data_IF_796121816716
#
_entry.id   IF_796121816716
#
_cell.length_a   1.000
_cell.length_b   1.000
_cell.length_c   1.000
_cell.angle_alpha   90.00
_cell.angle_beta   90.00
_cell.angle_gamma   90.00
#
_symmetry.space_group_name_H-M   'P 1'
#
loop_
_entity.id
_entity.type
_entity.pdbx_description
1 polymer ?
#
# COMPACT_ATOMS: atom_id res chain seq x y z
N UNK A 1 -34.35 15.75 -75.44
CA UNK A 1 -35.17 15.76 -73.80
C UNK A 1 -34.49 16.34 -73.19
N UNK A 2 -34.20 17.51 -72.70
CA UNK A 2 -33.51 18.17 -72.47
C UNK A 2 -34.15 18.57 -70.59
N UNK A 3 -33.63 18.36 -69.52
CA UNK A 3 -33.81 18.58 -68.05
C UNK A 3 -33.21 19.77 -67.10
N UNK A 4 -33.73 20.86 -67.70
CA UNK A 4 -33.41 22.02 -66.65
C UNK A 4 -32.73 21.81 -65.32
N UNK A 5 -32.16 22.21 -64.91
CA UNK A 5 -31.48 22.13 -63.38
C UNK A 5 -32.52 23.80 -62.74
N UNK A 6 -32.79 23.51 -61.55
CA UNK A 6 -32.78 24.81 -60.86
C UNK A 6 -32.22 25.57 -60.20
N UNK A 7 -32.07 26.64 -60.21
CA UNK A 7 -31.31 27.84 -59.50
C UNK A 7 -31.33 28.17 -58.47
N UNK A 8 -30.50 27.78 -57.21
CA UNK A 8 -30.58 27.95 -56.10
C UNK A 8 -30.06 29.92 -55.98
N UNK A 9 -31.52 30.37 -55.19
CA UNK A 9 -31.20 31.96 -55.13
C UNK A 9 -30.43 31.98 -53.69
N UNK A 10 -29.09 32.53 -53.64
CA UNK A 10 -28.74 32.91 -52.33
C UNK A 10 -28.97 33.80 -51.36
N UNK A 11 -29.49 33.44 -50.42
CA UNK A 11 -30.28 34.58 -49.18
C UNK A 11 -28.58 35.06 -48.31
N UNK A 12 -28.18 36.24 -48.68
CA UNK A 12 -27.11 37.14 -47.75
C UNK A 12 -27.73 36.89 -46.35
N UNK A 13 -27.08 36.44 -45.19
CA UNK A 13 -27.35 36.45 -43.79
C UNK A 13 -26.04 36.80 -43.60
N UNK A 14 -26.60 38.26 -42.85
CA UNK A 14 -25.65 39.21 -42.25
C UNK A 14 -25.13 38.66 -40.85
N UNK A 15 -23.46 38.44 -40.67
CA UNK A 15 -23.16 38.14 -39.81
C UNK A 15 -22.64 38.87 -38.89
N UNK A 16 -23.67 39.04 -37.49
CA UNK A 16 -23.44 39.61 -36.26
C UNK A 16 -21.97 38.88 -35.38
N UNK A 17 -20.87 39.45 -35.98
CA UNK A 17 -19.80 39.48 -34.66
C UNK A 17 -20.12 39.45 -33.10
N UNK A 18 -20.63 38.21 -32.23
CA UNK A 18 -20.19 38.50 -31.38
C UNK A 18 -18.81 38.21 -30.59
N UNK A 19 -18.62 39.05 -30.06
CA UNK A 19 -16.87 38.90 -29.12
C UNK A 19 -17.32 38.17 -27.57
N UNK A 20 -17.12 36.99 -28.07
CA UNK A 20 -17.04 36.26 -26.69
C UNK A 20 -15.43 36.99 -26.44
N UNK A 21 -15.58 37.93 -24.73
CA UNK A 21 -14.51 37.46 -24.12
C UNK A 21 -14.03 36.28 -23.40
N UNK A 22 -13.00 35.45 -23.84
CA UNK A 22 -12.80 34.51 -23.24
C UNK A 22 -11.65 34.98 -22.19
N UNK A 23 -12.80 34.85 -20.84
CA UNK A 23 -12.41 34.71 -19.27
C UNK A 23 -11.34 33.75 -19.07
N UNK A 24 -9.70 34.12 -19.25
CA UNK A 24 -8.75 33.35 -18.56
C UNK A 24 -8.98 33.16 -17.02
N UNK A 25 -9.42 31.76 -16.65
CA UNK A 25 -9.26 31.24 -15.50
C UNK A 25 -7.98 30.73 -15.55
N UNK A 26 -7.11 31.06 -14.20
CA UNK A 26 -6.12 30.46 -14.32
C UNK A 26 -6.36 28.78 -13.38
N UNK A 27 -5.28 28.28 -14.36
CA UNK A 27 -5.69 26.58 -14.20
C UNK A 27 -4.74 26.44 -12.84
N UNK A 28 -5.44 26.46 -11.15
CA UNK A 28 -4.72 26.18 -10.30
C UNK A 28 -4.12 24.91 -10.62
N UNK A 29 -3.24 24.34 -9.80
CA UNK A 29 -2.63 23.04 -10.03
C UNK A 29 -3.35 22.57 -9.33
N UNK A 30 -4.43 21.29 -9.27
CA UNK A 30 -4.83 20.45 -8.52
C UNK A 30 -3.83 19.74 -7.90
N UNK A 31 -4.04 20.53 -6.23
CA UNK A 31 -3.50 19.56 -5.16
C UNK A 31 -3.69 18.15 -5.09
N UNK A 32 -2.48 17.24 -5.36
CA UNK A 32 -2.77 15.73 -5.40
C UNK A 32 -2.91 15.45 -3.66
N UNK A 33 -4.35 15.13 -3.54
CA UNK A 33 -4.59 14.91 -2.32
C UNK A 33 -3.84 13.36 -2.14
N UNK A 34 -2.84 13.80 -0.86
CA UNK A 34 -2.04 12.79 -0.49
C UNK A 34 -3.05 11.64 -0.16
N UNK A 35 -2.50 10.12 -0.32
CA UNK A 35 -3.79 9.11 0.42
C UNK A 35 -3.43 9.40 1.83
N UNK A 36 -4.93 9.07 2.55
CA UNK A 36 -5.03 9.17 4.08
C UNK A 36 -3.96 8.06 4.37
N UNK A 37 -2.74 9.16 5.61
CA UNK A 37 -1.79 8.24 5.94
C UNK A 37 -2.47 7.19 6.89
N UNK A 38 -2.28 5.95 7.04
CA UNK A 38 -2.78 4.80 7.81
C UNK A 38 -1.77 5.00 8.51
N UNK A 39 -1.86 5.43 9.73
CA UNK A 39 -0.73 5.12 11.18
C UNK A 39 -1.00 3.45 11.77
N UNK A 40 0.00 2.89 12.36
CA UNK A 40 -0.33 1.91 13.10
C UNK A 40 -1.01 1.65 14.07
N UNK A 41 -1.33 0.62 14.21
CA UNK A 41 -3.14 0.58 15.04
C UNK A 41 -2.73 0.66 16.50
N UNK A 42 -3.34 1.02 17.24
CA UNK A 42 -2.85 1.49 18.64
C UNK A 42 -2.35 -0.09 18.87
N UNK A 43 -1.37 -0.59 19.72
CA UNK A 43 -0.86 -1.68 20.56
C UNK A 43 -0.48 -2.88 18.94
N UNK A 44 -0.18 -2.19 17.63
CA UNK A 44 0.25 -3.12 17.25
C UNK A 44 2.03 -3.79 17.54
N UNK A 45 2.66 -2.98 18.28
CA UNK A 45 4.07 -3.21 18.59
C UNK A 45 3.75 -4.42 19.45
N UNK A 46 2.87 -4.55 20.42
CA UNK A 46 2.36 -5.26 21.39
C UNK A 46 2.31 -6.82 20.70
N UNK A 47 0.95 -6.82 19.59
CA UNK A 47 0.96 -7.44 19.02
C UNK A 47 1.89 -8.54 17.99
N UNK A 48 2.71 -7.45 17.08
CA UNK A 48 4.07 -8.13 16.85
C UNK A 48 4.95 -8.71 17.70
N UNK A 49 4.88 -7.91 18.73
CA UNK A 49 6.14 -9.13 19.54
C UNK A 49 5.14 -10.60 20.37
N UNK A 50 4.30 -10.71 20.21
CA UNK A 50 3.33 -11.86 20.24
C UNK A 50 3.25 -12.89 19.02
N UNK A 51 2.90 -12.17 18.34
CA UNK A 51 3.08 -13.03 16.98
C UNK A 51 4.29 -13.10 16.17
N UNK A 52 4.81 -12.75 16.19
CA UNK A 52 6.95 -12.68 15.32
C UNK A 52 7.60 -11.81 16.11
N UNK A 53 7.89 -12.99 17.67
CA UNK A 53 8.85 -12.24 18.25
C UNK A 53 10.63 -11.99 17.85
N UNK A 54 10.79 -12.53 16.11
CA UNK A 54 12.27 -12.82 16.03
C UNK A 54 12.12 -11.58 14.97
N UNK A 55 11.10 -10.83 14.80
CA UNK A 55 10.91 -9.44 14.28
C UNK A 55 11.07 -8.07 15.06
N UNK A 56 11.87 -7.34 14.93
CA UNK A 56 11.70 -5.78 15.19
C UNK A 56 10.44 -4.95 14.84
N UNK A 57 9.40 -5.27 16.19
CA UNK A 57 8.26 -4.32 15.61
C UNK A 57 7.74 -3.05 15.07
N UNK A 58 9.22 -2.36 14.68
CA UNK A 58 8.70 -1.08 13.80
C UNK A 58 9.25 -1.85 12.27
N UNK A 59 10.20 -2.48 12.24
CA UNK A 59 10.59 -3.25 10.97
C UNK A 59 9.56 -4.15 10.56
N UNK A 60 8.76 -4.46 10.99
CA UNK A 60 7.51 -5.30 10.77
C UNK A 60 5.95 -4.45 10.94
N UNK A 61 6.08 -3.32 11.22
CA UNK A 61 5.52 -2.38 11.30
C UNK A 61 5.60 -1.44 9.72
N UNK A 62 6.05 -1.05 9.76
CA UNK A 62 7.13 -0.77 8.34
C UNK A 62 6.53 -1.83 6.93
N UNK A 63 6.65 -2.91 7.32
CA UNK A 63 6.25 -3.75 5.93
C UNK A 63 5.11 -4.20 6.37
N UNK A 64 4.51 -4.25 7.23
CA UNK A 64 3.00 -4.45 6.88
C UNK A 64 2.02 -3.16 6.27
N UNK A 65 2.42 -2.40 6.80
CA UNK A 65 2.25 -0.93 6.02
C UNK A 65 2.18 -0.51 4.66
N UNK A 66 3.46 -0.98 4.12
CA UNK A 66 3.84 -1.22 2.64
C UNK A 66 3.07 -2.24 1.91
N UNK A 67 2.88 -3.51 2.96
CA UNK A 67 2.49 -4.79 2.30
C UNK A 67 0.25 -4.33 2.28
N UNK A 68 -0.52 -3.94 3.34
CA UNK A 68 -1.20 -3.86 3.25
C UNK A 68 -2.15 -3.18 3.75
N UNK A 69 -0.82 -1.82 4.05
CA UNK A 69 -1.99 -0.83 5.09
C UNK A 69 -2.47 -1.18 6.37
N UNK A 70 -2.32 -2.27 6.84
CA UNK A 70 -2.76 -2.71 8.26
C UNK A 70 -3.92 -3.52 7.80
N UNK A 71 -4.18 -3.91 6.58
CA UNK A 71 -5.56 -4.24 6.39
C UNK A 71 -5.35 -5.81 6.49
N UNK A 72 -5.97 -6.63 7.46
CA UNK A 72 -6.02 -8.13 7.57
C UNK A 72 -7.07 -8.70 6.39
N UNK A 73 -8.33 -8.01 5.75
CA UNK A 73 -8.68 -8.82 4.55
C UNK A 73 -7.57 -8.22 3.62
N UNK A 74 -6.60 -8.16 3.20
CA UNK A 74 -5.90 -7.63 1.95
C UNK A 74 -5.68 -8.66 1.33
N UNK A 75 -5.88 -8.78 -0.12
CA UNK A 75 -5.64 -9.41 -0.92
C UNK A 75 -4.90 -9.03 -2.57
N UNK A 76 -3.64 -9.59 -2.58
CA UNK A 76 -2.80 -8.86 -3.57
C UNK A 76 -3.16 -9.76 -4.98
N UNK A 77 -3.32 -10.09 -6.53
CA UNK A 77 -3.29 -10.50 -6.87
C UNK A 77 -2.15 -10.82 -8.26
N UNK A 78 -1.69 -11.49 -8.21
CA UNK A 78 -0.40 -11.58 -9.25
C UNK A 78 -0.76 -11.24 -10.70
N UNK A 79 -0.20 -9.72 -11.73
CA UNK A 79 -0.67 -9.79 -12.61
C UNK A 79 -2.10 -9.20 -12.83
N UNK A 80 -2.73 -8.84 -11.66
CA UNK A 80 -4.18 -8.43 -12.08
C UNK A 80 -4.56 -7.31 -10.67
N UNK A 81 -5.22 -6.74 -10.90
CA UNK A 81 -6.17 -5.95 -9.19
C UNK A 81 -7.60 -6.45 -9.15
N UNK A 82 -7.63 -6.36 -7.75
CA UNK A 82 -9.49 -6.63 -7.26
C UNK A 82 -10.13 -5.00 -7.92
N UNK A 83 -11.10 -5.40 -8.19
CA UNK A 83 -11.71 -4.01 -8.15
C UNK A 83 -11.92 -3.07 -6.82
N UNK A 84 -11.76 -3.94 -5.90
CA UNK A 84 -11.93 -3.14 -4.62
C UNK A 84 -11.18 -3.98 -3.23
N UNK A 85 -10.61 -3.51 -2.80
CA UNK A 85 -10.61 -4.86 -1.55
C UNK A 85 -12.14 -5.52 -0.43
N UNK A 86 -12.04 -6.90 -0.03
CA UNK A 86 -12.87 -7.48 0.60
C UNK A 86 -12.65 -6.58 1.71
N UNK A 87 -14.38 -6.39 2.24
CA UNK A 87 -14.92 -5.97 3.93
C UNK A 87 -15.06 -6.54 4.91
N UNK A 88 -14.73 -7.39 4.51
CA UNK A 88 -15.18 -8.86 5.67
C UNK A 88 -14.06 -9.85 5.37
N UNK A 89 -14.55 -10.81 6.40
CA UNK A 89 -13.41 -12.27 6.36
C UNK A 89 -14.14 -12.77 5.31
N UNK A 90 -15.55 -12.94 5.36
CA UNK A 90 -16.37 -13.84 4.73
C UNK A 90 -16.08 -13.11 3.22
N UNK A 91 -16.41 -12.40 2.62
CA UNK A 91 -16.11 -11.78 0.71
C UNK A 91 -14.87 -11.91 0.55
N UNK A 92 -13.31 -12.11 1.99
CA UNK A 92 -11.85 -12.54 1.58
C UNK A 92 -11.85 -13.84 1.15
N UNK A 93 -12.38 -15.14 1.67
CA UNK A 93 -12.39 -16.70 1.77
C UNK A 93 -13.00 -16.60 0.59
N UNK A 94 -14.50 -15.81 -0.25
CA UNK A 94 -15.18 -16.05 -1.14
C UNK A 94 -14.31 -16.05 -2.39
N UNK A 95 -13.01 -14.58 -2.24
CA UNK A 95 -12.34 -13.75 -3.52
C UNK A 95 -11.19 -14.75 -3.37
N UNK A 96 -10.81 -15.70 -2.34
CA UNK A 96 -9.64 -16.26 -2.71
C UNK A 96 -10.01 -17.82 -3.32
N UNK A 97 -10.87 -18.02 -2.53
CA UNK A 97 -11.67 -19.93 -3.48
C UNK A 97 -12.00 -18.99 -4.92
N UNK A 98 -12.54 -18.38 -5.29
CA UNK A 98 -12.78 -18.05 -6.80
C UNK A 98 -11.35 -17.79 -7.69
N UNK A 99 -10.08 -17.17 -6.66
CA UNK A 99 -8.50 -17.00 -7.66
C UNK A 99 -8.41 -18.36 -7.70
N UNK A 100 -8.29 -19.60 -6.75
CA UNK A 100 -7.94 -20.15 -6.59
C UNK A 100 -8.48 -21.43 -7.57
N UNK A 101 -10.02 -21.36 -7.71
CA UNK A 101 -10.67 -22.45 -8.72
C UNK A 101 -10.22 -21.96 -10.25
N UNK A 102 -9.16 -20.52 -10.47
CA UNK A 102 -9.11 -20.15 -11.90
C UNK A 102 -7.55 -20.22 -11.50
N UNK A 103 -6.65 -20.77 -10.86
CA UNK A 103 -5.09 -21.03 -10.76
C UNK A 103 -4.50 -19.91 -10.83
N UNK A 104 -5.32 -18.68 -10.06
CA UNK A 104 -4.80 -17.16 -10.19
C UNK A 104 -3.80 -17.49 -9.04
N UNK A 105 -2.99 -17.06 -8.66
CA UNK A 105 -1.94 -16.59 -8.27
C UNK A 105 -2.26 -15.55 -7.02
N UNK A 106 -1.94 -15.46 -5.80
CA UNK A 106 -2.29 -14.79 -4.80
C UNK A 106 -1.74 -14.45 -3.93
N UNK A 107 -1.61 -12.99 -2.63
CA UNK A 107 -1.16 -13.07 -1.33
C UNK A 107 -2.74 -12.46 -0.49
N UNK A 108 -2.12 -12.99 0.83
CA UNK A 108 -2.69 -12.13 1.59
C UNK A 108 -2.60 -12.30 3.18
N UNK A 109 -4.48 -10.75 3.35
CA UNK A 109 -3.55 -10.65 4.97
C UNK A 109 -2.35 -9.31 5.10
N UNK A 110 -2.29 -9.37 6.41
CA UNK A 110 -1.75 -8.22 6.58
C UNK A 110 -0.16 -8.20 6.46
N UNK A 111 0.05 -9.30 6.55
CA UNK A 111 1.70 -9.69 5.51
C UNK A 111 2.20 -9.99 4.19
N UNK A 112 0.92 -10.19 3.19
CA UNK A 112 0.70 -10.71 1.84
C UNK A 112 1.56 -11.80 1.64
N UNK A 113 1.18 -12.72 2.86
CA UNK A 113 1.84 -14.15 2.11
C UNK A 113 1.13 -14.62 1.18
N UNK A 114 2.15 -15.05 0.12
CA UNK A 114 1.18 -16.01 -1.27
C UNK A 114 1.25 -17.45 -0.72
N UNK A 115 0.00 -17.52 -1.62
CA UNK A 115 -0.61 -19.00 -1.33
C UNK A 115 0.44 -20.33 -1.31
N UNK A 116 1.64 -19.99 -2.46
CA UNK A 116 2.71 -21.12 -2.77
C UNK A 116 3.28 -21.39 -1.13
N UNK A 117 3.30 -20.31 -0.22
CA UNK A 117 4.22 -20.44 0.66
C UNK A 117 3.32 -20.88 1.83
N UNK A 118 1.90 -21.19 1.83
CA UNK A 118 0.83 -21.35 2.93
C UNK A 118 1.43 -22.62 3.55
N UNK A 119 1.51 -23.66 3.44
CA UNK A 119 1.92 -25.00 3.57
C UNK A 119 3.42 -24.96 4.30
N UNK A 120 4.13 -24.08 3.52
CA UNK A 120 5.62 -24.05 4.54
C UNK A 120 5.62 -23.15 5.90
N UNK A 121 4.53 -22.49 5.82
CA UNK A 121 4.35 -21.79 6.82
C UNK A 121 3.21 -22.13 7.91
N UNK A 122 2.02 -22.95 7.62
CA UNK A 122 1.51 -23.12 8.56
C UNK A 122 0.30 -22.80 8.17
N UNK A 123 -0.16 -21.14 7.15
CA UNK A 123 -1.55 -20.89 6.46
C UNK A 123 -2.50 -22.20 6.03
N UNK A 124 -3.07 -22.08 6.09
CA UNK A 124 -4.65 -22.60 4.92
C UNK A 124 -5.54 -21.79 4.93
N UNK A 125 -7.05 -22.13 4.18
CA UNK A 125 -7.52 -21.29 3.92
C UNK A 125 -8.56 -20.85 5.18
N UNK A 126 -8.82 -21.76 6.06
CA UNK A 126 -9.51 -20.94 7.50
C UNK A 126 -8.71 -20.11 8.29
N UNK A 127 -7.34 -20.50 8.11
CA UNK A 127 -6.45 -19.58 9.20
C UNK A 127 -5.47 -18.40 8.65
N UNK A 128 -5.50 -18.26 6.79
CA UNK A 128 -4.53 -17.29 6.21
C UNK A 128 -4.68 -16.04 6.74
N UNK A 129 -6.01 -15.95 6.94
CA UNK A 129 -6.55 -13.99 7.24
C UNK A 129 -6.67 -14.20 8.89
N UNK A 130 -6.10 -14.96 9.62
CA UNK A 130 -5.74 -14.83 10.87
C UNK A 130 -4.72 -13.83 11.32
N UNK A 131 -5.08 -12.75 11.78
CA UNK A 131 -4.03 -11.80 11.75
C UNK A 131 -2.64 -12.08 12.46
N UNK A 132 -3.08 -12.81 13.67
CA UNK A 132 -1.14 -13.46 14.06
C UNK A 132 -1.07 -14.61 13.31
N UNK A 133 -1.77 -15.41 12.56
CA UNK A 133 -0.72 -16.62 11.97
C UNK A 133 -0.28 -15.93 10.87
N UNK A 134 -1.10 -14.99 10.02
CA UNK A 134 -0.73 -14.28 9.04
C UNK A 134 0.77 -13.50 9.19
N UNK A 135 0.80 -12.90 10.32
CA UNK A 135 1.88 -12.14 10.75
C UNK A 135 3.09 -12.75 10.91
N UNK A 136 2.92 -13.68 11.80
CA UNK A 136 3.81 -14.65 11.67
C UNK A 136 4.53 -15.51 10.65
N UNK A 137 3.63 -16.15 9.75
CA UNK A 137 4.26 -16.53 8.65
C UNK A 137 5.30 -15.39 8.05
N UNK A 138 4.74 -13.83 7.87
CA UNK A 138 5.35 -13.11 7.30
C UNK A 138 6.54 -12.89 8.44
N UNK A 139 6.36 -12.98 9.30
CA UNK A 139 7.89 -12.87 10.41
C UNK A 139 8.75 -13.77 10.05
N UNK A 140 8.57 -15.25 9.84
CA UNK A 140 9.38 -16.07 9.70
C UNK A 140 9.73 -16.24 8.05
N UNK A 141 9.21 -15.63 6.88
CA UNK A 141 9.65 -15.24 5.79
C UNK A 141 10.69 -14.13 6.14
N UNK A 142 10.32 -13.62 6.42
CA UNK A 142 11.45 -12.28 6.49
C UNK A 142 12.71 -12.58 7.54
N UNK A 143 12.46 -13.40 8.22
CA UNK A 143 14.09 -14.02 9.09
C UNK A 143 14.57 -14.44 8.12
N UNK A 144 13.82 -15.84 7.60
CA UNK A 144 15.06 -16.88 6.49
C UNK A 144 15.22 -15.71 5.78
N UNK A 145 14.91 -14.55 5.12
CA UNK A 145 15.54 -14.26 3.88
C UNK A 145 16.63 -13.10 4.72
N UNK A 146 17.14 -12.68 5.51
CA UNK A 146 17.53 -11.72 6.87
C UNK A 146 18.89 -13.10 6.96
N UNK A 147 18.62 -14.08 7.61
CA UNK A 147 19.49 -15.03 7.56
C UNK A 147 20.28 -15.58 6.35
N UNK A 148 19.94 -15.52 5.32
CA UNK A 148 19.91 -16.25 4.00
C UNK A 148 21.14 -14.71 3.60
N UNK A 149 20.91 -13.51 3.83
CA UNK A 149 21.32 -12.49 3.49
C UNK A 149 22.88 -12.27 4.37
N UNK A 150 22.26 -11.92 5.79
CA UNK A 150 23.50 -11.90 6.70
C UNK A 150 24.68 -12.64 6.42
N UNK A 151 24.32 -14.17 5.89
CA UNK A 151 25.54 -15.52 5.74
C UNK A 151 26.42 -14.95 4.66
N UNK A 152 26.10 -13.67 3.96
CA UNK A 152 26.88 -13.29 2.77
C UNK A 152 28.27 -12.22 3.71
N UNK A 153 28.03 -11.73 4.49
CA UNK A 153 28.74 -11.06 5.31
C UNK A 153 28.62 -9.29 5.09
N UNK A 154 27.03 -9.37 4.52
CA UNK A 154 27.09 -7.95 4.57
C UNK A 154 26.56 -7.05 5.91
N UNK A 155 26.70 -6.07 6.17
CA UNK A 155 26.97 -5.00 7.37
C UNK A 155 24.92 -5.56 7.86
N UNK A 156 24.70 -5.52 8.70
CA UNK A 156 23.29 -5.22 9.26
C UNK A 156 21.79 -5.03 8.51
N UNK A 157 22.36 -3.37 8.50
CA UNK A 157 21.50 -2.74 8.20
C UNK A 157 21.40 -3.40 6.09
N UNK A 158 22.70 -3.56 5.51
CA UNK A 158 22.42 -4.07 4.06
C UNK A 158 21.89 -5.21 3.99
N UNK A 159 22.19 -6.02 4.74
CA UNK A 159 21.44 -7.18 4.99
C UNK A 159 19.96 -7.31 5.29
N UNK A 160 19.47 -6.16 6.30
CA UNK A 160 17.99 -5.74 6.73
C UNK A 160 16.95 -5.41 5.11
N UNK A 161 17.99 -4.92 4.63
CA UNK A 161 17.48 -4.29 3.20
C UNK A 161 17.71 -5.34 1.85
N UNK A 162 18.49 -6.15 1.87
CA UNK A 162 18.14 -7.16 1.26
C UNK A 162 17.38 -8.45 1.40
N UNK A 163 17.34 -8.44 2.98
CA UNK A 163 15.85 -9.42 3.03
C UNK A 163 14.92 -9.05 3.10
N UNK A 164 14.58 -7.94 2.59
CA UNK A 164 13.32 -6.57 2.60
C UNK A 164 13.27 -7.49 0.70
N UNK A 165 14.12 -6.91 -0.11
CA UNK A 165 14.28 -7.54 -1.21
C UNK A 165 13.72 -8.77 -1.51
N UNK A 166 14.66 -9.92 -0.70
CA UNK A 166 13.88 -11.54 -0.82
C UNK A 166 12.68 -11.53 -0.85
N UNK A 167 12.00 -10.84 0.60
CA UNK A 167 10.46 -10.71 0.94
C UNK A 167 9.61 -10.68 -0.50
N UNK A 168 9.93 -9.59 -0.82
CA UNK A 168 9.28 -9.12 -2.22
C UNK A 168 9.49 -10.34 -3.19
N UNK A 169 10.41 -10.71 -3.61
CA UNK A 169 10.72 -11.37 -5.15
C UNK A 169 11.21 -12.35 -4.89
N UNK A 170 11.83 -13.19 -3.28
CA UNK A 170 12.41 -14.29 -4.05
C UNK A 170 14.09 -14.18 -3.75
N UNK A 171 14.44 -12.92 -4.55
CA UNK A 171 16.23 -12.71 -4.62
C UNK A 171 16.71 -11.34 -3.73
N UNK A 172 18.14 -11.38 -4.12
CA UNK A 172 18.44 -10.23 -3.34
C UNK A 172 18.57 -8.61 -3.77
N UNK A 173 17.66 -8.61 -5.21
CA UNK A 173 18.19 -7.18 -6.48
C UNK A 173 16.46 -6.79 -6.45
N UNK A 174 15.69 -7.90 -7.05
CA UNK A 174 14.27 -7.21 -7.54
C UNK A 174 13.53 -5.86 -6.90
N UNK A 175 14.22 -6.05 -5.68
CA UNK A 175 12.56 -5.11 -4.70
C UNK A 175 13.44 -4.02 -4.57
N UNK A 176 14.90 -3.97 -5.10
CA UNK A 176 15.79 -2.44 -5.25
C UNK A 176 15.46 -2.24 -6.44
N UNK A 177 15.27 -2.59 -7.29
CA UNK A 177 15.03 -2.09 -8.64
C UNK A 177 13.27 -1.49 -9.04
N UNK A 178 12.57 -2.81 -8.51
CA UNK A 178 11.12 -2.55 -8.21
C UNK A 178 10.95 -1.08 -7.50
N UNK A 179 12.03 -0.42 -6.66
CA UNK A 179 10.98 0.75 -5.65
C UNK A 179 10.74 0.07 -4.47
N UNK A 180 10.31 -1.19 -4.31
CA UNK A 180 9.69 -1.96 -2.91
C UNK A 180 10.23 -1.62 -1.46
N UNK A 181 11.93 -1.59 -2.02
CA UNK A 181 12.91 -1.52 -0.59
C UNK A 181 12.41 0.48 -0.34
N UNK A 182 12.74 1.07 -1.02
CA UNK A 182 12.50 2.09 -1.00
C UNK A 182 10.77 2.61 -0.26
N UNK A 183 10.02 2.00 -0.42
CA UNK A 183 8.91 1.83 -0.16
C UNK A 183 8.20 1.34 1.30
N UNK A 184 9.10 0.59 1.69
CA UNK A 184 9.30 0.11 2.96
C UNK A 184 10.19 0.68 3.84
N UNK A 185 11.31 1.36 3.59
CA UNK A 185 11.81 2.36 4.50
C UNK A 185 11.44 3.66 4.75
N UNK A 186 10.55 4.15 3.77
CA UNK A 186 9.38 5.34 3.56
C UNK A 186 8.30 5.08 4.40
N UNK A 187 7.80 4.01 4.38
CA UNK A 187 6.95 3.44 5.50
C UNK A 187 7.38 3.49 6.91
N UNK A 188 8.83 2.93 7.26
CA UNK A 188 9.16 3.09 8.26
C UNK A 188 9.45 4.84 8.80
N UNK A 189 9.55 5.59 8.24
CA UNK A 189 9.49 6.93 8.27
C UNK A 189 8.62 7.55 8.90
N UNK A 190 7.80 7.00 8.11
CA UNK A 190 6.00 7.84 8.63
C UNK A 190 5.87 6.94 9.45
N UNK A 191 5.63 5.51 10.21
CA UNK A 191 5.58 5.47 11.26
C UNK A 191 6.16 6.12 12.36
N UNK A 192 7.25 6.65 12.37
CA UNK A 192 8.43 6.92 13.03
C UNK A 192 7.65 8.70 13.27
N UNK A 193 7.33 8.89 12.48
CA UNK A 193 6.32 10.30 12.70
C UNK A 193 5.07 10.52 13.70
N UNK A 194 4.50 9.28 13.35
CA UNK A 194 2.92 9.71 13.37
C UNK A 194 3.05 8.79 14.82
N UNK A 195 3.72 7.35 15.19
CA UNK A 195 4.47 6.89 16.78
C UNK A 195 5.08 8.30 17.65
N UNK A 196 5.49 9.53 17.13
CA UNK A 196 6.14 10.13 18.06
C UNK A 196 5.33 10.60 19.18
N UNK A 197 5.82 10.55 20.43
CA UNK A 197 5.46 10.56 21.74
C UNK A 197 5.45 12.63 21.43
N UNK A 198 3.97 13.32 21.50
CA UNK A 198 3.93 14.74 21.25
C UNK A 198 4.91 15.14 22.29
N UNK A 199 5.63 16.29 21.78
CA UNK A 199 6.49 16.55 23.12
C UNK A 199 5.68 17.31 24.19
N UNK A 200 5.87 17.06 25.04
CA UNK A 200 5.15 17.85 26.56
C UNK A 200 4.91 19.11 25.98
N UNK A 201 3.87 20.10 26.01
CA UNK A 201 3.90 21.22 25.46
C UNK A 201 4.84 22.09 26.57
N UNK A 202 5.54 22.89 26.51
CA UNK A 202 6.39 23.69 27.72
C UNK A 202 5.19 24.74 28.20
N UNK A 203 4.42 24.38 30.09
CA UNK A 203 3.76 25.05 30.45
C UNK A 203 4.39 26.80 30.12
N UNK A 204 3.32 27.28 29.74
CA UNK A 204 3.30 28.79 29.46
C UNK A 204 3.19 29.04 31.17
N UNK A 205 4.72 29.98 31.09
CA UNK A 205 4.54 30.65 32.60
C UNK A 205 3.50 31.59 32.69
N UNK A 206 2.49 31.08 33.70
CA UNK A 206 1.35 31.96 33.73
C UNK A 206 1.88 33.43 34.94
N UNK A 207 1.65 34.21 34.33
CA UNK A 207 2.09 35.31 35.53
C UNK A 207 1.20 35.27 36.78
N UNK A 208 2.15 35.50 37.58
CA UNK A 208 1.36 35.33 38.95
C UNK A 208 0.28 36.18 39.02
N UNK A 209 -0.83 35.87 40.35
CA UNK A 209 -1.77 36.41 39.81
C UNK A 209 -1.36 38.37 40.83
N UNK A 210 -2.43 39.04 39.75
CA UNK A 210 -1.54 40.21 40.64
C UNK A 210 -2.82 40.76 41.78
N UNK A 211 -1.62 40.92 42.98
CA UNK A 211 -2.28 41.50 44.44
C UNK A 211 -2.74 42.29 44.63
#
# INVERSE_FOLDING_TARGET
MSARRPQRKWASRACSLVIAACVLAPCMPERAQAAPRVAPPAGFAQFARACAPNVDPQTLAALIRTESSFNPFAIGVVGARLARQPASLAEAQATTRALAARGISYSVGLAQVNERNFAKYGLDESTMFEPCRNLRAGGAILTECFARSSGTGRPAQAALQAALSCYYSGNFTTGFSSGYVSRVIASARSNAREGGVEPIPLARDEPPPAR
#
